data_IF_914396220899
#
_entry.id   IF_914396220899
#
_cell.length_a   1.000
_cell.length_b   1.000
_cell.length_c   1.000
_cell.angle_alpha   90.00
_cell.angle_beta   90.00
_cell.angle_gamma   90.00
#
_symmetry.space_group_name_H-M   'P 1'
#
loop_
_entity.id
_entity.type
_entity.pdbx_description
1 polymer ?
#
# COMPACT_ATOMS: atom_id res chain seq x y z
N UNK A 1 15.98 -10.81 -9.02
CA UNK A 1 15.36 -9.80 -8.09
C UNK A 1 15.60 -8.19 -7.83
N UNK A 2 14.53 -7.13 -7.43
CA UNK A 2 15.33 -5.91 -7.54
C UNK A 2 15.41 -5.66 -5.89
N UNK A 3 16.83 -4.92 -5.70
CA UNK A 3 16.98 -4.38 -4.87
C UNK A 3 15.41 -3.28 -4.06
N UNK A 4 15.97 -3.29 -3.02
CA UNK A 4 14.96 -2.08 -2.41
C UNK A 4 14.87 -0.61 -2.95
N UNK A 5 16.26 -0.23 -3.23
CA UNK A 5 16.68 1.16 -4.00
C UNK A 5 16.25 1.32 -4.94
N UNK A 6 16.11 0.16 -5.92
CA UNK A 6 15.52 -0.34 -7.53
C UNK A 6 14.20 0.23 -7.78
N UNK A 7 13.76 -0.88 -6.70
CA UNK A 7 12.37 -0.57 -6.23
C UNK A 7 11.80 0.88 -6.06
N UNK A 8 12.39 1.43 -5.39
CA UNK A 8 12.23 2.50 -5.05
C UNK A 8 11.93 4.06 -6.33
N UNK A 9 13.13 3.71 -6.79
CA UNK A 9 13.57 4.28 -7.91
C UNK A 9 12.43 4.20 -9.20
N UNK A 10 11.77 3.08 -9.30
CA UNK A 10 10.96 2.57 -10.44
C UNK A 10 9.50 3.12 -9.98
N UNK A 11 9.07 3.03 -8.69
CA UNK A 11 7.91 3.47 -8.14
C UNK A 11 7.81 4.90 -8.00
N UNK A 12 8.82 5.79 -7.76
CA UNK A 12 9.36 6.78 -7.71
C UNK A 12 9.03 7.68 -9.07
N UNK A 13 9.99 7.24 -9.74
CA UNK A 13 9.88 7.40 -11.01
C UNK A 13 8.11 7.66 -11.91
N UNK A 14 7.27 6.71 -11.12
CA UNK A 14 6.31 6.30 -12.34
C UNK A 14 5.14 7.47 -12.00
N UNK A 15 5.22 8.09 -10.16
CA UNK A 15 4.81 8.83 -10.13
C UNK A 15 5.38 10.36 -9.78
N UNK A 16 6.45 10.57 -10.54
CA UNK A 16 7.07 11.77 -10.38
C UNK A 16 6.36 13.28 -10.60
N UNK A 17 5.02 12.97 -11.05
CA UNK A 17 4.65 13.96 -11.35
C UNK A 17 3.44 14.14 -10.64
N UNK A 18 3.12 13.64 -9.54
CA UNK A 18 2.06 13.55 -8.75
C UNK A 18 2.46 13.86 -7.60
N UNK A 19 2.26 15.54 -6.66
CA UNK A 19 3.42 15.62 -5.76
C UNK A 19 2.02 15.51 -4.52
N UNK A 20 1.07 14.34 -4.59
CA UNK A 20 0.36 14.00 -3.23
C UNK A 20 0.68 12.00 -3.23
N UNK A 21 1.75 11.42 -3.89
CA UNK A 21 2.22 10.68 -3.67
C UNK A 21 3.42 10.33 -3.26
N UNK A 22 4.05 10.01 -2.42
CA UNK A 22 5.54 9.91 -1.25
C UNK A 22 5.36 8.42 -1.05
N UNK A 23 6.82 8.18 -2.15
CA UNK A 23 6.96 6.75 -1.87
C UNK A 23 8.54 6.25 -0.77
N UNK A 24 8.29 5.91 0.25
CA UNK A 24 8.78 5.35 0.66
C UNK A 24 9.34 4.29 1.94
N UNK A 25 9.91 3.80 2.42
CA UNK A 25 10.73 2.70 2.61
C UNK A 25 10.48 2.81 4.51
N UNK A 26 10.26 1.63 5.35
CA UNK A 26 10.07 1.47 6.67
C UNK A 26 10.64 0.47 6.88
N UNK A 27 10.56 0.27 8.48
CA UNK A 27 10.90 -1.49 9.03
C UNK A 27 9.85 -1.77 9.94
N UNK A 28 9.39 -2.71 10.13
CA UNK A 28 8.45 -2.87 11.66
C UNK A 28 7.17 -3.07 10.64
N UNK A 29 5.84 -3.10 11.72
CA UNK A 29 4.82 -3.23 11.12
C UNK A 29 4.40 -1.90 10.46
N UNK A 30 3.16 -2.80 9.27
CA UNK A 30 3.25 -1.20 8.46
C UNK A 30 2.13 -0.47 9.48
N UNK A 31 1.30 -0.52 9.86
CA UNK A 31 0.56 -0.08 11.03
C UNK A 31 1.01 0.83 11.81
N UNK A 32 2.05 0.71 12.18
CA UNK A 32 2.70 1.39 13.67
C UNK A 32 3.58 2.45 12.01
N UNK A 33 3.82 2.09 11.27
CA UNK A 33 4.48 3.35 10.34
C UNK A 33 3.35 4.12 9.92
N UNK A 34 2.10 3.69 9.47
CA UNK A 34 1.18 4.58 9.12
C UNK A 34 0.36 5.80 9.90
N UNK A 35 0.44 5.28 11.43
CA UNK A 35 0.13 5.79 12.35
C UNK A 35 1.23 7.23 12.29
N UNK A 36 2.24 6.55 12.48
CA UNK A 36 4.00 7.49 12.71
C UNK A 36 3.69 8.56 11.77
N UNK A 37 2.93 8.52 10.35
CA UNK A 37 2.88 9.39 9.51
C UNK A 37 1.08 9.96 9.56
N UNK A 38 0.45 9.52 10.56
CA UNK A 38 -0.69 10.12 10.33
C UNK A 38 -1.76 9.66 9.24
N UNK A 39 -1.42 8.56 8.73
CA UNK A 39 -2.71 7.73 7.56
C UNK A 39 -3.39 7.50 8.38
N UNK A 40 -4.69 7.79 7.64
CA UNK A 40 -6.03 7.27 8.22
C UNK A 40 -6.31 6.14 7.50
N UNK A 41 -5.95 5.36 6.38
CA UNK A 41 -6.15 4.17 5.94
C UNK A 41 -4.91 3.62 5.17
N UNK A 42 -4.59 2.13 5.37
CA UNK A 42 -3.86 1.45 4.49
C UNK A 42 -4.09 0.89 3.57
N UNK A 43 -4.14 0.68 2.14
CA UNK A 43 -4.95 0.31 0.74
C UNK A 43 -3.74 -0.83 0.19
N UNK A 44 -4.48 -1.91 0.12
CA UNK A 44 -4.03 -3.14 0.04
C UNK A 44 -4.18 -4.23 -1.06
N UNK A 45 -3.71 -4.51 -2.31
CA UNK A 45 -4.30 -5.16 -3.12
C UNK A 45 -4.32 -6.78 -3.25
N UNK A 46 -5.23 -7.64 -3.47
CA UNK A 46 -5.58 -8.69 -3.46
C UNK A 46 -5.82 -9.24 -4.61
N UNK A 47 -5.66 -10.55 -5.08
CA UNK A 47 -5.18 -11.04 -6.09
C UNK A 47 -6.78 -12.91 -6.23
N UNK A 48 -6.90 -13.17 -4.75
CA UNK A 48 -7.56 -14.35 -4.90
C UNK A 48 -7.99 -14.35 -3.36
N UNK A 49 -9.24 -15.87 -3.25
CA UNK A 49 -9.73 -15.76 -1.78
C UNK A 49 -8.90 -15.98 -0.70
N UNK A 50 -7.43 -16.28 -0.86
CA UNK A 50 -6.60 -16.65 -0.33
C UNK A 50 -5.82 -16.04 0.54
N UNK A 51 -5.59 -14.43 -1.07
CA UNK A 51 -4.74 -13.74 -0.24
C UNK A 51 -5.95 -12.28 0.72
N UNK A 52 -7.28 -12.54 0.16
CA UNK A 52 -8.46 -11.76 0.89
C UNK A 52 -8.62 -12.36 2.37
N UNK A 53 -8.32 -13.80 2.62
CA UNK A 53 -8.71 -13.91 4.04
C UNK A 53 -7.39 -13.66 4.65
N UNK A 54 -5.98 -13.89 4.18
CA UNK A 54 -4.75 -12.95 4.96
C UNK A 54 -4.50 -11.90 5.33
N UNK A 55 -5.31 -11.25 3.64
CA UNK A 55 -5.05 -9.40 4.43
C UNK A 55 -6.44 -8.96 5.04
N UNK A 56 -7.24 -9.67 5.47
CA UNK A 56 -8.32 -9.22 6.19
C UNK A 56 -8.02 -9.66 8.01
N UNK A 57 -7.56 -10.79 7.97
CA UNK A 57 -6.88 -10.95 9.13
C UNK A 57 -5.70 -10.21 9.53
N UNK A 58 -4.84 -9.59 8.70
CA UNK A 58 -4.36 -8.57 9.28
C UNK A 58 -4.41 -7.43 9.52
N UNK A 59 -5.98 -7.22 8.51
CA UNK A 59 -6.49 -5.57 8.47
C UNK A 59 -7.16 -5.20 9.99
N UNK A 60 -7.65 -6.63 10.31
CA UNK A 60 -8.35 -6.75 11.98
C UNK A 60 -7.66 -6.28 13.01
N UNK A 61 -6.20 -7.19 12.76
CA UNK A 61 -5.18 -6.81 13.97
C UNK A 61 -4.77 -5.50 13.71
N UNK A 62 -4.69 -4.95 12.69
CA UNK A 62 -3.83 -3.37 12.61
C UNK A 62 -5.18 -2.79 13.00
N UNK A 63 -6.58 -2.65 13.13
CA UNK A 63 -7.25 -1.70 13.33
C UNK A 63 -7.39 -2.07 15.11
N UNK A 64 -7.21 -3.24 15.61
CA UNK A 64 -7.07 -3.34 16.54
C UNK A 64 -5.99 -2.45 17.52
N UNK A 65 -4.81 -2.73 16.72
CA UNK A 65 -3.26 -2.12 17.33
C UNK A 65 -3.57 -0.14 16.91
N UNK A 66 -4.57 0.51 16.15
CA UNK A 66 -3.65 1.94 15.92
C UNK A 66 -5.59 2.15 15.75
N UNK A 67 -6.28 1.60 15.69
CA UNK A 67 -7.79 2.12 14.46
C UNK A 67 -7.30 2.75 13.32
N UNK A 68 -6.19 2.15 12.85
CA UNK A 68 -6.34 2.19 11.15
C UNK A 68 -7.02 1.28 10.08
N UNK A 69 -7.90 1.70 9.69
CA UNK A 69 -8.69 0.85 8.49
C UNK A 69 -7.86 0.39 7.35
N UNK A 70 -8.36 -0.59 6.49
CA UNK A 70 -7.51 -1.16 5.52
C UNK A 70 -8.94 -1.30 4.22
N UNK A 71 -8.23 -0.99 3.20
CA UNK A 71 -8.71 -0.82 2.23
C UNK A 71 -8.50 -2.00 1.27
N UNK A 72 -9.28 -2.80 1.04
CA UNK A 72 -9.07 -4.18 -0.03
C UNK A 72 -8.90 -3.95 -1.27
N UNK A 73 -8.17 -3.91 -2.31
CA UNK A 73 -8.69 -3.77 -3.62
C UNK A 73 -8.25 -4.75 -4.30
N UNK A 74 -9.33 -5.36 -5.42
CA UNK A 74 -9.36 -6.68 -6.12
C UNK A 74 -8.41 -6.77 -7.63
N UNK A 75 -7.28 -6.64 -7.52
CA UNK A 75 -6.17 -6.79 -8.69
C UNK A 75 -6.34 -7.66 -10.11
N UNK A 76 -6.57 -6.70 -10.95
CA UNK A 76 -6.72 -7.86 -12.40
C UNK A 76 -5.00 -8.43 -12.14
N UNK A 77 -4.90 -10.16 -12.90
CA UNK A 77 -3.53 -10.85 -12.49
C UNK A 77 -2.68 -10.17 -13.55
N UNK A 78 -2.94 -9.53 -14.66
CA UNK A 78 -2.05 -8.75 -15.30
C UNK A 78 -1.18 -7.42 -14.41
N UNK A 79 -1.47 -7.38 -13.76
CA UNK A 79 -1.09 -6.01 -13.10
C UNK A 79 -0.42 -6.75 -11.37
N UNK A 80 -0.98 -7.41 -11.30
CA UNK A 80 -0.92 -7.98 -9.70
C UNK A 80 0.82 -8.11 -9.16
N UNK A 81 1.85 -7.90 -10.04
CA UNK A 81 3.25 -8.04 -9.66
C UNK A 81 3.67 -6.78 -8.83
N UNK A 82 2.74 -5.38 -9.90
CA UNK A 82 3.39 -4.31 -9.90
C UNK A 82 1.94 -3.94 -8.65
N UNK A 83 1.13 -4.20 -8.61
CA UNK A 83 -0.25 -3.70 -7.44
C UNK A 83 0.20 -4.07 -6.28
N UNK A 84 1.38 -5.31 -5.74
CA UNK A 84 1.46 -6.09 -4.45
C UNK A 84 2.30 -5.53 -3.96
N UNK A 85 3.81 -4.92 -4.72
CA UNK A 85 4.76 -4.09 -4.44
C UNK A 85 4.18 -2.52 -3.79
N UNK A 86 3.21 -2.13 -5.08
CA UNK A 86 3.32 -0.61 -4.99
C UNK A 86 2.69 -0.12 -3.47
N UNK A 87 1.75 -1.37 -3.66
CA UNK A 87 0.82 -0.93 -2.54
C UNK A 87 1.52 -0.91 -0.58
N UNK A 88 2.24 -1.86 -1.14
CA UNK A 88 3.34 -1.93 0.07
C UNK A 88 4.19 -1.09 0.73
N UNK A 89 4.46 -0.32 -0.66
CA UNK A 89 5.52 0.87 -0.43
C UNK A 89 4.26 2.13 0.18
N UNK A 90 3.65 2.40 -0.88
CA UNK A 90 2.26 3.76 -0.76
C UNK A 90 1.83 3.65 0.71
N UNK A 91 1.94 4.68 1.56
CA UNK A 91 0.93 5.24 2.47
C UNK A 91 0.41 5.98 2.08
N UNK A 92 -1.26 6.51 2.10
CA UNK A 92 -1.56 7.36 1.69
C UNK A 92 -1.52 8.32 3.21
N UNK A 93 -0.99 9.46 3.02
CA UNK A 93 -1.07 10.80 3.74
C UNK A 93 -2.49 11.62 3.72
N UNK A 94 -3.03 11.63 2.83
CA UNK A 94 -3.97 12.77 2.44
C UNK A 94 -5.34 11.99 3.05
N UNK A 95 -6.51 12.34 2.35
CA UNK A 95 -8.01 12.29 2.67
C UNK A 95 -9.03 11.83 1.37
N UNK A 96 -7.89 12.03 0.00
CA UNK A 96 -8.14 10.96 -1.09
C UNK A 96 -7.49 9.91 -1.44
N UNK A 97 -7.97 8.63 -1.52
CA UNK A 97 -6.92 7.04 -1.95
C UNK A 97 -6.66 7.27 -3.59
N UNK A 98 -7.79 8.22 -3.94
CA UNK A 98 -7.78 8.06 -5.28
C UNK A 98 -6.57 8.02 -6.49
N UNK A 99 -5.44 8.83 -5.82
CA UNK A 99 -4.31 9.00 -6.80
C UNK A 99 -3.53 8.02 -6.51
N UNK A 100 -3.66 6.78 -5.58
CA UNK A 100 -2.85 6.15 -5.14
C UNK A 100 -3.40 4.21 -6.10
N UNK A 101 -4.29 4.58 -6.52
CA UNK A 101 -5.52 3.54 -7.19
C UNK A 101 -4.43 3.07 -8.43
N UNK A 102 -3.78 1.79 -8.93
CA UNK A 102 -3.44 1.52 -10.57
C UNK A 102 -4.63 1.70 -11.24
N UNK A 103 -4.35 2.86 -12.50
CA UNK A 103 -5.87 3.16 -13.24
C UNK A 103 -5.96 2.25 -14.00
N UNK A 104 -5.33 1.29 -14.54
CA UNK A 104 -5.78 0.48 -15.77
C UNK A 104 -4.49 0.03 -15.95
#
# INVERSE_FOLDING_TARGET
MLSLEERMERITALYKDEPRIHVVSYEGLTTDFAQSIGAKFIVRGVRSAIDFEYERNIADVNRMLTGIDTVLLISEPQYAAISSSMVRELVHFGKDTTPFLPQR
#
